data_IF_572245707870
#
_entry.id   IF_572245707870
#
_cell.length_a   1.000
_cell.length_b   1.000
_cell.length_c   1.000
_cell.angle_alpha   90.00
_cell.angle_beta   90.00
_cell.angle_gamma   90.00
#
_symmetry.space_group_name_H-M   'P 1'
#
loop_
_entity.id
_entity.type
_entity.pdbx_description
1 polymer ?
#
# COMPACT_ATOMS: atom_id res chain seq x y z
N UNK A 1 -30.26 2.47 10.91
CA UNK A 1 -30.47 2.37 9.43
C UNK A 1 -32.30 1.88 9.20
N UNK A 2 -32.80 2.12 8.06
CA UNK A 2 -34.16 1.66 8.20
C UNK A 2 -33.92 0.76 6.88
N UNK A 3 -34.75 -0.52 6.91
CA UNK A 3 -35.41 -1.34 5.87
C UNK A 3 -36.42 -1.34 5.06
N UNK A 4 -36.38 -2.02 3.84
CA UNK A 4 -37.87 -2.17 3.32
C UNK A 4 -38.27 -3.39 3.32
N UNK A 5 -39.84 -3.83 3.47
CA UNK A 5 -40.38 -5.12 3.33
C UNK A 5 -41.74 -4.88 2.17
N UNK A 6 -41.75 -5.43 1.43
CA UNK A 6 -43.03 -5.66 0.59
C UNK A 6 -44.04 -6.38 1.54
N UNK A 7 -45.42 -6.30 1.83
CA UNK A 7 -46.10 -6.95 2.62
C UNK A 7 -47.03 -7.78 1.62
N UNK A 8 -47.87 -8.79 2.40
CA UNK A 8 -48.66 -9.45 1.67
C UNK A 8 -49.44 -9.11 1.09
N UNK A 9 -50.02 -7.56 1.02
CA UNK A 9 -51.03 -6.99 0.04
C UNK A 9 -49.51 -6.07 -1.33
N UNK A 10 -48.62 -6.99 -1.29
CA UNK A 10 -47.71 -6.25 -2.25
C UNK A 10 -47.62 -4.56 -1.92
N UNK A 11 -47.35 -4.36 -0.55
CA UNK A 11 -47.60 -2.79 -0.58
C UNK A 11 -45.66 -2.75 -0.02
N UNK A 12 -45.04 -1.55 -0.43
CA UNK A 12 -43.90 -1.21 0.25
C UNK A 12 -44.01 -0.30 1.47
N UNK A 13 -43.29 -0.84 2.43
CA UNK A 13 -42.67 -0.06 3.70
C UNK A 13 -41.74 -0.04 4.22
N UNK A 14 -41.63 1.20 5.09
CA UNK A 14 -40.13 1.01 6.04
C UNK A 14 -40.31 1.15 7.25
N UNK A 15 -39.33 -0.77 7.55
CA UNK A 15 -39.47 -0.84 9.30
C UNK A 15 -39.13 0.71 10.20
N UNK A 16 -38.93 0.58 11.22
CA UNK A 16 -38.81 1.87 12.13
C UNK A 16 -36.64 1.61 12.11
N UNK A 17 -36.19 2.74 12.52
CA UNK A 17 -34.80 2.77 12.27
C UNK A 17 -34.31 1.95 13.30
N UNK A 18 -33.54 1.15 12.82
CA UNK A 18 -32.70 0.29 13.52
C UNK A 18 -31.48 0.66 13.91
N UNK A 19 -30.56 0.31 14.55
CA UNK A 19 -29.86 0.57 15.68
C UNK A 19 -28.87 -0.91 16.10
N UNK A 20 -29.71 -1.38 16.34
CA UNK A 20 -29.54 -2.90 16.51
C UNK A 20 -30.18 -3.99 16.35
N UNK A 21 -29.26 -4.98 16.49
CA UNK A 21 -30.12 -6.47 16.12
C UNK A 21 -30.54 -6.43 14.69
N UNK A 22 -29.91 -5.79 13.52
CA UNK A 22 -30.63 -5.92 12.10
C UNK A 22 -30.60 -7.24 11.85
N UNK A 23 -31.93 -7.47 11.05
CA UNK A 23 -31.78 -8.42 10.55
C UNK A 23 -31.26 -9.30 9.26
N UNK A 24 -31.55 -9.91 8.46
CA UNK A 24 -30.53 -10.07 7.25
C UNK A 24 -31.61 -9.70 6.41
N UNK A 25 -30.64 -8.93 5.64
CA UNK A 25 -30.93 -8.18 4.66
C UNK A 25 -30.36 -8.49 3.14
N UNK A 26 -31.69 -8.41 2.10
CA UNK A 26 -30.68 -7.61 0.36
C UNK A 26 -30.00 -6.35 0.69
N UNK A 27 -29.13 -6.18 -0.45
CA UNK A 27 -28.79 -4.34 -0.82
C UNK A 27 -28.47 -4.28 -2.05
N UNK A 28 -29.66 -3.20 -2.47
CA UNK A 28 -29.42 -2.86 -4.08
C UNK A 28 -28.09 -1.83 -4.23
N UNK A 29 -27.30 -2.52 -5.33
CA UNK A 29 -26.02 -1.59 -6.27
C UNK A 29 -26.90 -0.99 -7.28
N UNK A 30 -27.09 0.62 -7.73
CA UNK A 30 -27.86 0.57 -8.48
C UNK A 30 -27.26 2.21 -9.59
N UNK A 31 -26.99 2.24 -10.30
CA UNK A 31 -26.74 3.65 -11.11
C UNK A 31 -27.82 4.74 -10.87
N UNK A 32 -28.03 5.88 -10.19
CA UNK A 32 -29.17 6.94 -10.38
C UNK A 32 -28.96 7.69 -11.74
N UNK A 33 -30.62 7.78 -12.12
CA UNK A 33 -30.79 8.56 -13.11
C UNK A 33 -31.18 9.60 -12.77
N UNK A 34 -31.77 10.29 -13.86
CA UNK A 34 -32.28 12.06 -13.50
C UNK A 34 -32.75 12.05 -12.43
N UNK A 35 -33.18 13.30 -11.43
CA UNK A 35 -33.61 13.58 -10.00
C UNK A 35 -34.78 12.86 -10.26
N UNK A 36 -35.89 13.54 -11.33
CA UNK A 36 -36.92 13.15 -11.28
C UNK A 36 -37.70 11.70 -11.56
N UNK A 37 -36.71 10.88 -11.45
CA UNK A 37 -36.70 9.73 -11.95
C UNK A 37 -37.02 8.74 -11.10
N UNK A 38 -35.94 8.65 -10.30
CA UNK A 38 -35.84 8.33 -8.70
C UNK A 38 -37.03 8.48 -8.09
N UNK A 39 -37.46 7.45 -7.53
CA UNK A 39 -38.11 7.05 -6.00
C UNK A 39 -37.26 7.53 -4.70
N UNK A 40 -37.50 8.03 -4.29
CA UNK A 40 -37.22 8.43 -3.37
C UNK A 40 -38.30 8.56 -1.25
N UNK A 41 -37.40 9.16 -0.50
CA UNK A 41 -38.03 8.53 0.87
C UNK A 41 -39.47 9.16 0.92
N UNK A 42 -39.25 10.34 0.36
CA UNK A 42 -40.68 11.33 0.50
C UNK A 42 -41.69 10.82 -0.52
N UNK A 43 -41.13 9.98 -1.67
CA UNK A 43 -42.01 9.53 -2.44
C UNK A 43 -42.88 8.32 -1.48
N UNK A 44 -42.03 7.48 -0.80
CA UNK A 44 -42.22 6.56 -0.18
C UNK A 44 -43.56 6.81 1.15
N UNK A 45 -42.84 7.74 1.66
CA UNK A 45 -43.70 8.60 2.77
C UNK A 45 -45.15 8.84 2.03
N UNK A 46 -45.30 9.50 1.36
CA UNK A 46 -46.42 10.39 0.64
C UNK A 46 -47.31 8.86 -0.31
N UNK A 47 -46.37 7.73 -0.52
CA UNK A 47 -47.40 7.00 -1.03
C UNK A 47 -47.42 7.04 -2.63
N UNK A 48 -46.38 7.98 -3.37
CA UNK A 48 -46.49 8.70 -4.69
C UNK A 48 -45.72 7.71 -5.51
N UNK A 49 -44.81 8.26 -6.48
CA UNK A 49 -43.55 7.92 -7.38
C UNK A 49 -43.83 6.51 -7.97
N UNK A 50 -44.69 5.47 -7.82
CA UNK A 50 -45.12 4.21 -8.36
C UNK A 50 -44.66 4.45 -9.94
N UNK A 51 -45.25 5.64 -11.07
CA UNK A 51 -44.92 5.45 -12.14
C UNK A 51 -43.42 5.84 -12.42
N UNK A 52 -42.36 6.03 -11.58
CA UNK A 52 -41.31 6.52 -11.98
C UNK A 52 -40.52 5.39 -12.17
N UNK A 53 -39.01 5.54 -13.25
CA UNK A 53 -38.24 4.16 -13.26
C UNK A 53 -37.44 4.23 -12.29
N UNK A 54 -37.33 4.73 -11.10
CA UNK A 54 -36.71 4.25 -10.33
C UNK A 54 -37.39 3.22 -9.20
N UNK A 55 -38.61 3.23 -9.16
CA UNK A 55 -39.47 2.45 -8.60
C UNK A 55 -39.48 1.16 -8.77
N UNK A 56 -38.93 0.77 -10.24
CA UNK A 56 -39.05 -0.81 -11.30
C UNK A 56 -37.69 -1.32 -10.44
N UNK A 57 -36.25 -0.60 -10.02
CA UNK A 57 -35.60 -0.81 -9.76
C UNK A 57 -35.60 -1.39 -8.10
N UNK A 58 -36.58 -0.42 -7.33
CA UNK A 58 -36.56 -0.96 -5.96
C UNK A 58 -37.70 -2.05 -6.20
N UNK A 59 -38.74 -2.54 -6.71
CA UNK A 59 -39.28 -3.36 -6.90
C UNK A 59 -38.62 -4.68 -7.39
N UNK A 60 -37.50 -4.54 -8.14
CA UNK A 60 -37.21 -5.76 -8.84
C UNK A 60 -35.95 -6.24 -7.22
N UNK A 61 -35.37 -5.60 -7.01
CA UNK A 61 -34.28 -5.65 -5.76
C UNK A 61 -35.52 -6.47 -4.70
N UNK A 62 -36.70 -6.21 -4.13
CA UNK A 62 -37.88 -7.02 -3.46
C UNK A 62 -38.20 -7.91 -3.84
N UNK A 63 -37.94 -8.05 -4.83
CA UNK A 63 -38.98 -9.46 -5.78
C UNK A 63 -37.58 -10.05 -5.42
N UNK A 64 -36.26 -10.14 -5.71
CA UNK A 64 -34.89 -10.65 -6.15
C UNK A 64 -34.83 -11.41 -4.47
N UNK A 65 -34.60 -10.60 -3.57
CA UNK A 65 -34.71 -10.40 -2.04
C UNK A 65 -35.56 -11.56 -1.44
N UNK A 66 -36.76 -11.77 -2.25
CA UNK A 66 -38.24 -12.69 -1.32
C UNK A 66 -37.53 -13.78 -1.88
N UNK A 67 -37.11 -14.14 -3.60
CA UNK A 67 -36.62 -15.19 -4.26
C UNK A 67 -35.51 -16.18 -3.42
N UNK A 68 -34.70 -15.65 -2.89
CA UNK A 68 -33.46 -15.38 -2.38
C UNK A 68 -33.95 -15.72 -0.48
N UNK A 69 -35.04 -16.18 -0.15
CA UNK A 69 -35.83 -15.57 1.19
C UNK A 69 -35.51 -14.91 1.88
N UNK A 70 -34.95 -13.58 1.53
CA UNK A 70 -34.65 -12.55 2.45
C UNK A 70 -35.71 -11.63 2.33
N UNK A 71 -36.83 -11.22 3.60
CA UNK A 71 -37.67 -10.82 3.87
C UNK A 71 -37.87 -9.05 3.66
N UNK A 72 -36.36 -9.09 3.97
CA UNK A 72 -35.68 -7.35 3.90
C UNK A 72 -35.03 -6.51 3.11
N UNK A 73 -34.91 -5.88 2.53
CA UNK A 73 -33.93 -5.31 1.55
C UNK A 73 -33.64 -3.97 1.58
N UNK A 74 -32.61 -3.21 1.39
CA UNK A 74 -32.18 -1.64 1.40
C UNK A 74 -31.49 -0.70 -0.10
N UNK A 75 -31.80 0.03 -0.15
CA UNK A 75 -31.97 0.76 -1.18
C UNK A 75 -32.13 2.21 -1.21
N UNK A 76 -30.71 2.71 -1.01
CA UNK A 76 -30.11 4.25 -0.46
C UNK A 76 -31.36 5.19 -1.04
N UNK A 77 -31.70 5.26 -2.20
CA UNK A 77 -32.94 6.15 -2.63
C UNK A 77 -33.88 6.64 -1.76
N UNK A 78 -34.59 5.85 -0.68
CA UNK A 78 -35.87 5.36 -0.25
C UNK A 78 -35.06 5.16 1.37
N UNK A 79 -34.49 4.55 1.43
CA UNK A 79 -34.07 3.84 2.81
C UNK A 79 -33.26 5.09 4.29
N UNK A 80 -33.02 5.97 3.27
CA UNK A 80 -32.42 7.50 3.72
C UNK A 80 -33.01 8.93 3.40
N UNK A 81 -33.51 9.46 4.67
CA UNK A 81 -34.10 11.00 4.13
C UNK A 81 -32.96 11.72 4.32
N UNK A 82 -33.09 12.43 3.03
CA UNK A 82 -31.33 12.65 2.38
C UNK A 82 -31.99 14.28 2.59
N UNK A 83 -32.92 14.77 3.27
CA UNK A 83 -33.69 15.83 3.64
C UNK A 83 -33.08 16.45 4.76
N UNK A 84 -32.95 15.48 6.08
CA UNK A 84 -32.08 15.20 7.32
C UNK A 84 -30.62 15.39 6.94
N UNK A 85 -29.71 16.48 7.43
CA UNK A 85 -28.49 16.37 7.06
C UNK A 85 -27.33 15.38 8.10
N UNK A 86 -28.06 15.57 8.79
CA UNK A 86 -27.63 14.67 10.34
C UNK A 86 -27.95 13.13 10.16
N UNK A 87 -29.20 12.80 9.26
CA UNK A 87 -29.19 11.17 8.96
C UNK A 87 -28.45 10.80 7.54
N UNK A 88 -28.07 11.83 6.91
CA UNK A 88 -27.18 11.64 5.51
C UNK A 88 -25.66 11.81 5.94
N UNK A 89 -25.51 12.56 6.87
CA UNK A 89 -23.36 12.40 7.41
C UNK A 89 -23.73 10.92 8.25
N UNK A 90 -24.85 10.35 9.04
CA UNK A 90 -24.39 9.32 9.64
C UNK A 90 -24.36 7.51 8.57
N UNK A 91 -25.26 8.72 7.55
CA UNK A 91 -25.88 6.72 6.65
C UNK A 91 -24.63 6.55 5.77
N UNK A 92 -24.05 8.08 5.19
CA UNK A 92 -22.73 8.06 4.28
C UNK A 92 -21.59 7.64 5.00
N UNK A 93 -21.24 7.50 6.27
CA UNK A 93 -20.40 7.34 7.18
C UNK A 93 -20.54 5.47 7.57
N UNK A 94 -22.22 5.10 7.67
CA UNK A 94 -22.26 3.70 7.54
C UNK A 94 -22.22 2.85 6.64
N UNK A 95 -22.37 3.80 4.86
CA UNK A 95 -23.00 3.21 3.76
C UNK A 95 -21.87 1.59 3.85
N UNK A 96 -20.61 1.44 3.50
CA UNK A 96 -19.74 0.79 3.47
C UNK A 96 -20.04 -0.39 4.68
N UNK A 97 -20.15 0.19 5.90
CA UNK A 97 -20.51 -1.54 6.50
C UNK A 97 -22.09 -1.70 6.19
N UNK A 98 -22.85 -0.72 5.94
CA UNK A 98 -24.64 -1.92 5.51
C UNK A 98 -24.51 -2.35 4.48
N UNK A 99 -23.25 -2.47 3.00
CA UNK A 99 -22.97 -2.89 2.00
C UNK A 99 -22.05 -4.26 2.78
N UNK A 100 -21.18 -4.41 3.31
CA UNK A 100 -20.78 -5.56 4.05
C UNK A 100 -21.42 -6.57 4.75
N UNK A 101 -22.39 -5.70 5.58
CA UNK A 101 -23.23 -6.53 6.30
C UNK A 101 -24.21 -7.43 5.37
N UNK A 102 -24.10 -6.52 4.40
CA UNK A 102 -25.51 -7.27 3.51
C UNK A 102 -25.80 -8.64 3.30
N UNK A 103 -26.75 -9.41 3.52
CA UNK A 103 -26.62 -11.23 2.87
C UNK A 103 -26.15 -11.07 1.57
N UNK A 104 -26.60 -10.38 0.64
CA UNK A 104 -27.08 -10.35 -1.09
C UNK A 104 -27.01 -8.44 -1.33
N UNK A 105 -26.09 -8.30 -2.23
CA UNK A 105 -25.72 -7.32 -3.48
C UNK A 105 -26.38 -7.74 -4.20
N UNK A 106 -27.43 -7.15 -5.02
CA UNK A 106 -27.76 -7.11 -5.93
C UNK A 106 -27.13 -5.53 -7.17
N UNK A 107 -26.78 -5.75 -8.04
CA UNK A 107 -26.53 -5.08 -8.75
C UNK A 107 -27.06 -4.91 -10.35
N UNK A 108 -28.30 -3.67 -10.34
CA UNK A 108 -28.89 -3.60 -11.27
C UNK A 108 -28.02 -3.09 -12.94
N UNK A 109 -28.44 -3.19 -13.83
CA UNK A 109 -27.34 -2.24 -15.05
C UNK A 109 -28.32 -2.47 -15.90
N UNK A 110 -29.09 -1.07 -15.87
CA UNK A 110 -30.02 -0.43 -16.87
C UNK A 110 -29.04 -0.56 -18.50
N UNK A 111 -28.19 -0.24 -18.81
CA UNK A 111 -27.33 -0.44 -19.71
C UNK A 111 -26.99 -1.66 -19.93
N UNK A 112 -27.22 -2.96 -19.67
CA UNK A 112 -26.80 -4.02 -20.25
C UNK A 112 -28.23 -5.13 -20.92
N UNK A 113 -28.26 -5.25 -21.92
CA UNK A 113 -29.26 -5.83 -22.81
C UNK A 113 -28.82 -7.37 -22.73
N UNK A 114 -29.11 -8.56 -22.61
CA UNK A 114 -28.65 -9.77 -23.25
C UNK A 114 -29.51 -10.34 -24.65
N UNK A 115 -28.62 -10.83 -25.15
CA UNK A 115 -29.33 -11.86 -26.56
C UNK A 115 -30.24 -12.93 -26.10
N UNK A 116 -30.83 -13.64 -26.77
CA UNK A 116 -31.56 -14.53 -26.73
C UNK A 116 -30.62 -16.01 -26.19
N UNK A 117 -29.60 -15.89 -27.17
CA UNK A 117 -28.31 -16.76 -26.84
C UNK A 117 -27.75 -16.52 -25.11
N UNK A 118 -27.80 -15.77 -24.78
CA UNK A 118 -27.19 -15.59 -23.94
C UNK A 118 -28.18 -16.19 -22.30
N UNK A 119 -29.09 -16.11 -22.64
CA UNK A 119 -30.11 -16.71 -21.84
C UNK A 119 -29.93 -18.36 -21.67
N UNK A 120 -29.42 -19.15 -22.63
CA UNK A 120 -29.36 -20.46 -22.76
C UNK A 120 -28.13 -20.72 -22.44
N UNK A 121 -26.87 -20.05 -22.13
CA UNK A 121 -25.55 -20.74 -22.13
C UNK A 121 -25.31 -19.94 -20.71
N UNK A 122 -24.76 -20.68 -19.81
CA UNK A 122 -24.31 -19.64 -18.56
C UNK A 122 -22.97 -19.07 -18.23
N UNK A 123 -22.51 -19.03 -19.05
CA UNK A 123 -21.30 -17.94 -19.86
C UNK A 123 -21.95 -16.90 -20.97
N UNK A 124 -21.33 -15.42 -20.18
CA UNK A 124 -21.78 -14.24 -21.31
C UNK A 124 -21.51 -14.50 -23.05
N UNK A 125 -21.85 -14.36 -23.66
CA UNK A 125 -21.44 -14.39 -24.89
C UNK A 125 -20.89 -12.87 -25.01
N UNK A 126 -19.66 -12.82 -26.01
CA UNK A 126 -19.49 -11.57 -26.54
C UNK A 126 -20.03 -10.61 -26.45
N UNK A 127 -21.07 -10.65 -26.71
CA UNK A 127 -22.13 -9.59 -27.25
C UNK A 127 -22.10 -8.95 -25.46
N UNK A 128 -22.64 -9.61 -24.80
CA UNK A 128 -22.97 -9.48 -22.95
C UNK A 128 -21.97 -8.93 -22.64
N UNK A 129 -20.92 -9.65 -22.75
CA UNK A 129 -19.42 -9.26 -22.12
C UNK A 129 -18.97 -7.95 -22.39
N UNK A 130 -19.34 -7.13 -23.89
CA UNK A 130 -18.86 -5.71 -23.78
C UNK A 130 -19.92 -4.82 -23.26
N UNK A 131 -21.27 -4.98 -23.61
CA UNK A 131 -21.99 -4.57 -22.74
C UNK A 131 -21.51 -4.68 -21.46
N UNK A 132 -21.14 -5.74 -20.69
CA UNK A 132 -20.75 -5.35 -19.12
C UNK A 132 -20.11 -4.63 -18.78
N UNK A 133 -18.75 -4.75 -19.88
CA UNK A 133 -17.19 -4.12 -19.41
C UNK A 133 -17.68 -2.54 -19.79
N UNK A 134 -18.61 -2.24 -20.49
CA UNK A 134 -18.80 -0.76 -21.01
C UNK A 134 -20.22 -0.14 -20.14
N UNK A 135 -20.53 -0.91 -19.24
CA UNK A 135 -21.88 -0.24 -18.17
C UNK A 135 -21.02 0.79 -17.34
N UNK A 136 -21.86 1.59 -17.55
CA UNK A 136 -22.12 2.90 -16.54
C UNK A 136 -21.56 2.62 -15.06
N UNK A 137 -22.14 1.85 -14.65
CA UNK A 137 -21.97 0.85 -13.24
C UNK A 137 -20.25 1.58 -12.79
N UNK A 138 -19.58 0.98 -13.72
CA UNK A 138 -18.08 0.85 -13.40
C UNK A 138 -17.66 2.23 -13.12
N UNK A 139 -18.41 3.39 -13.54
CA UNK A 139 -17.71 4.87 -14.03
C UNK A 139 -18.44 5.48 -12.69
N UNK A 140 -19.52 5.24 -11.69
CA UNK A 140 -20.08 5.95 -10.35
C UNK A 140 -18.72 5.61 -9.78
N UNK A 141 -18.81 6.98 -8.79
CA UNK A 141 -17.74 6.96 -7.84
C UNK A 141 -18.30 5.89 -6.42
N UNK A 142 -19.49 6.09 -5.95
CA UNK A 142 -20.27 5.31 -5.02
C UNK A 142 -19.75 3.76 -5.49
N UNK A 143 -20.29 3.32 -6.22
CA UNK A 143 -20.35 1.90 -6.82
C UNK A 143 -19.11 1.23 -6.33
N UNK A 144 -17.76 1.99 -6.14
CA UNK A 144 -16.63 1.28 -5.52
C UNK A 144 -16.53 0.71 -4.30
N UNK A 145 -17.31 1.66 -3.39
CA UNK A 145 -17.43 0.32 -1.81
C UNK A 145 -18.88 -0.44 -1.62
N UNK A 146 -19.47 -0.11 -3.19
CA UNK A 146 -20.62 -1.38 -3.22
C UNK A 146 -20.20 -2.82 -3.78
N UNK A 147 -18.85 -3.05 -4.67
CA UNK A 147 -18.29 -3.57 -5.15
C UNK A 147 -17.23 -4.00 -4.18
N UNK A 148 -16.80 -3.92 -3.23
CA UNK A 148 -15.56 -3.73 -1.96
C UNK A 148 -15.74 -4.48 -1.37
N UNK A 149 -16.78 -4.10 -0.66
CA UNK A 149 -17.53 -4.14 1.00
C UNK A 149 -18.37 -5.23 1.03
N UNK A 150 -19.58 -5.84 0.07
CA UNK A 150 -20.60 -6.87 -0.03
C UNK A 150 -19.25 -8.15 0.13
N UNK A 151 -19.90 -9.43 0.71
CA UNK A 151 -19.08 -11.02 0.63
C UNK A 151 -19.55 -11.36 -0.69
N UNK A 152 -20.77 -11.00 -0.48
CA UNK A 152 -21.82 -11.45 -2.08
C UNK A 152 -22.20 -10.04 -3.01
N UNK A 153 -22.10 -10.30 -4.26
CA UNK A 153 -22.66 -9.25 -5.62
C UNK A 153 -23.10 -10.19 -6.80
N UNK A 154 -23.76 -9.85 -6.89
CA UNK A 154 -24.72 -10.61 -7.93
C UNK A 154 -25.37 -9.29 -9.63
N UNK A 155 -25.07 -9.54 -10.33
CA UNK A 155 -25.21 -8.46 -11.47
C UNK A 155 -26.40 -9.06 -12.46
N UNK A 156 -26.92 -7.80 -12.79
CA UNK A 156 -28.80 -8.44 -13.62
C UNK A 156 -28.60 -7.44 -14.61
N UNK A 157 -29.37 -7.97 -15.33
CA UNK A 157 -29.46 -7.04 -17.00
C UNK A 157 -30.66 -6.31 -16.33
N UNK A 158 -30.89 -5.26 -17.53
CA UNK A 158 -31.64 -4.39 -18.01
C UNK A 158 -33.03 -5.61 -17.59
N UNK A 159 -33.28 -6.21 -18.13
CA UNK A 159 -34.72 -7.66 -18.30
C UNK A 159 -34.44 -8.34 -16.86
N UNK A 160 -33.63 -8.36 -15.64
CA UNK A 160 -33.70 -8.54 -14.53
C UNK A 160 -33.01 -10.10 -14.92
N UNK A 161 -32.60 -10.45 -15.70
CA UNK A 161 -31.75 -11.39 -15.90
C UNK A 161 -30.29 -11.30 -14.98
N UNK A 162 -30.05 -12.47 -14.38
CA UNK A 162 -28.20 -12.78 -13.75
C UNK A 162 -27.59 -12.97 -14.50
N UNK A 163 -26.70 -12.26 -14.94
CA UNK A 163 -25.14 -12.02 -15.85
C UNK A 163 -24.16 -12.82 -15.11
N UNK A 164 -24.23 -12.98 -13.82
CA UNK A 164 -23.27 -13.79 -12.70
C UNK A 164 -23.23 -13.08 -11.49
N UNK A 165 -21.88 -13.46 -11.18
CA UNK A 165 -21.53 -12.96 -9.88
C UNK A 165 -19.93 -11.99 -9.51
N UNK A 166 -19.82 -12.23 -8.73
CA UNK A 166 -18.83 -11.13 -8.13
C UNK A 166 -17.37 -12.08 -8.37
N UNK A 167 -17.54 -14.10 -8.39
CA UNK A 167 -16.62 -14.77 -7.93
C UNK A 167 -16.40 -15.31 -9.85
N UNK A 168 -17.54 -15.86 -10.42
CA UNK A 168 -17.67 -15.92 -12.11
C UNK A 168 -17.15 -14.71 -12.66
N UNK A 169 -17.22 -13.57 -12.14
CA UNK A 169 -16.63 -12.18 -13.12
C UNK A 169 -15.79 -11.50 -12.42
N UNK A 170 -14.68 -12.00 -12.06
CA UNK A 170 -13.50 -11.81 -10.72
C UNK A 170 -12.76 -11.10 -11.99
N UNK A 171 -12.17 -11.32 -12.68
CA UNK A 171 -11.49 -11.08 -14.10
C UNK A 171 -11.95 -9.72 -15.01
N UNK A 172 -12.88 -10.21 -15.51
CA UNK A 172 -13.73 -9.02 -16.03
C UNK A 172 -13.84 -7.52 -15.25
N UNK A 173 -14.11 -8.05 -13.99
CA UNK A 173 -14.42 -6.72 -12.94
C UNK A 173 -12.76 -6.31 -12.71
N UNK A 174 -11.47 -6.95 -12.56
CA UNK A 174 -10.52 -6.87 -12.68
C UNK A 174 -9.80 -5.90 -13.86
N UNK A 175 -10.25 -6.78 -15.04
CA UNK A 175 -9.61 -5.75 -16.11
C UNK A 175 -10.38 -4.35 -16.73
N UNK A 176 -11.80 -4.35 -15.84
CA UNK A 176 -12.20 -3.14 -16.25
C UNK A 176 -11.76 -1.93 -15.15
N UNK A 177 -11.35 -2.42 -14.48
CA UNK A 177 -11.51 -1.43 -12.60
C UNK A 177 -10.02 -1.20 -12.28
N UNK A 178 -9.47 -2.45 -12.57
CA UNK A 178 -7.38 -2.17 -12.37
C UNK A 178 -7.56 -2.53 -11.11
N UNK A 179 -8.79 -3.24 -9.93
CA UNK A 179 -8.45 -3.51 -8.84
C UNK A 179 -8.23 -5.26 -8.52
N UNK A 180 -7.35 -5.74 -8.09
CA UNK A 180 -6.52 -6.76 -7.95
C UNK A 180 -7.72 -7.83 -7.25
N UNK A 181 -7.77 -8.87 -8.01
CA UNK A 181 -9.06 -9.91 -7.94
C UNK A 181 -8.72 -10.92 -6.22
N UNK A 182 -8.14 -10.04 -5.25
CA UNK A 182 -7.66 -10.59 -4.44
C UNK A 182 -8.94 -10.07 -3.52
N UNK A 183 -8.76 -8.30 -4.22
CA UNK A 183 -9.98 -7.56 -3.41
C UNK A 183 -11.16 -8.34 -3.03
N UNK A 184 -11.73 -9.11 -4.19
CA UNK A 184 -13.33 -9.59 -4.48
C UNK A 184 -13.20 -10.93 -3.68
N UNK A 185 -12.35 -11.56 -3.08
CA UNK A 185 -12.30 -12.79 -2.36
C UNK A 185 -12.15 -12.47 -0.95
N UNK A 186 -12.12 -11.43 -0.56
CA UNK A 186 -11.72 -10.62 0.66
C UNK A 186 -11.24 -9.54 0.89
N UNK A 187 -11.61 -8.21 1.32
CA UNK A 187 -11.10 -7.23 1.41
C UNK A 187 -10.55 -6.85 2.74
N UNK A 188 -8.74 -7.01 2.69
CA UNK A 188 -8.10 -6.73 3.78
C UNK A 188 -7.64 -5.13 3.59
N UNK A 189 -7.88 -4.06 4.65
CA UNK A 189 -7.70 -2.75 3.87
C UNK A 189 -5.93 -3.03 4.28
N UNK A 190 -5.40 -3.45 5.28
CA UNK A 190 -3.92 -3.58 5.33
C UNK A 190 -3.18 -4.16 4.55
N UNK A 191 -3.32 -4.77 3.65
CA UNK A 191 -2.72 -4.82 2.55
C UNK A 191 -2.10 -4.13 1.12
N UNK A 192 -3.09 -2.99 1.16
CA UNK A 192 -2.94 -1.86 -0.19
C UNK A 192 -2.71 -0.23 0.54
N UNK A 193 -1.81 0.20 -0.22
CA UNK A 193 -1.26 1.36 0.30
C UNK A 193 -2.44 2.21 0.13
N UNK A 194 -2.08 3.40 0.83
CA UNK A 194 -3.06 4.53 0.57
C UNK A 194 -2.90 4.92 -1.28
N UNK A 195 -2.26 5.16 -1.74
CA UNK A 195 -2.07 5.15 -3.55
C UNK A 195 -2.86 4.45 -4.21
N UNK A 196 -2.53 2.78 -3.36
CA UNK A 196 -3.33 1.28 -4.36
C UNK A 196 -4.96 1.80 -4.37
N UNK A 197 -5.53 2.21 -3.28
CA UNK A 197 -6.70 2.31 -2.74
C UNK A 197 -6.89 3.41 -3.76
N UNK A 198 -6.02 4.77 -3.52
CA UNK A 198 -6.64 6.03 -4.65
C UNK A 198 -6.74 5.90 -5.90
N UNK A 199 -5.83 4.46 -6.56
CA UNK A 199 -6.00 4.20 -7.84
C UNK A 199 -7.41 3.72 -8.45
N UNK A 200 -7.87 2.75 -7.43
CA UNK A 200 -9.60 2.28 -7.82
C UNK A 200 -10.61 3.19 -7.70
N UNK A 201 -10.32 4.64 -7.51
CA UNK A 201 -11.15 6.05 -7.70
C UNK A 201 -11.20 6.97 -9.11
N UNK A 202 -9.85 6.52 -9.84
CA UNK A 202 -9.19 7.56 -11.23
C UNK A 202 -10.07 7.39 -12.11
N UNK A 203 -10.83 6.20 -12.44
CA UNK A 203 -11.45 6.21 -13.70
C UNK A 203 -13.04 6.75 -13.55
N UNK A 204 -13.24 6.50 -12.27
CA UNK A 204 -14.93 6.88 -11.56
C UNK A 204 -15.53 8.17 -11.59
N UNK A 205 -16.52 8.84 -11.72
CA UNK A 205 -17.07 10.26 -11.49
C UNK A 205 -17.97 10.16 -10.62
N UNK A 206 -18.13 11.04 -9.69
CA UNK A 206 -19.78 11.88 -9.45
C UNK A 206 -20.95 13.28 -9.76
N UNK A 207 -21.53 12.82 -8.93
CA UNK A 207 -22.68 14.45 -8.87
C UNK A 207 -21.76 15.39 -8.67
N UNK A 208 -21.71 15.37 -7.41
CA UNK A 208 -20.56 16.43 -6.53
C UNK A 208 -19.46 15.65 -6.56
N UNK A 209 -18.12 16.94 -6.33
CA UNK A 209 -17.04 16.42 -6.87
C UNK A 209 -16.00 15.96 -5.29
N UNK A 210 -16.26 16.33 -4.46
CA UNK A 210 -16.24 15.88 -2.60
C UNK A 210 -16.70 14.14 -2.79
N UNK A 211 -17.87 13.57 -3.40
CA UNK A 211 -18.19 12.56 -3.50
C UNK A 211 -16.91 11.34 -3.90
N UNK A 212 -15.71 12.25 -4.70
CA UNK A 212 -14.94 11.20 -5.02
C UNK A 212 -14.35 10.92 -4.16
N UNK A 213 -13.88 11.86 -3.06
CA UNK A 213 -13.46 11.23 -1.46
C UNK A 213 -14.64 10.28 -0.92
N UNK A 214 -15.99 11.24 -0.24
CA UNK A 214 -16.24 10.45 0.35
C UNK A 214 -17.25 8.99 0.11
N UNK A 215 -16.85 8.52 -1.18
CA UNK A 215 -17.19 7.21 -1.54
C UNK A 215 -15.98 6.58 -1.24
N UNK A 216 -14.90 6.89 -0.67
CA UNK A 216 -13.41 6.03 -0.37
C UNK A 216 -13.19 6.03 1.05
N UNK A 217 -14.75 6.97 2.24
CA UNK A 217 -14.17 6.20 3.86
C UNK A 217 -14.42 5.44 4.36
N UNK A 218 -15.17 4.61 3.65
CA UNK A 218 -15.24 2.99 4.00
C UNK A 218 -14.23 1.88 3.83
N UNK A 219 -13.69 2.31 2.38
CA UNK A 219 -12.36 1.86 1.77
C UNK A 219 -11.18 1.86 2.79
N UNK A 220 -11.27 3.33 3.24
CA UNK A 220 -10.24 3.69 4.09
C UNK A 220 -10.35 3.26 5.49
N UNK A 221 -11.62 2.85 5.95
CA UNK A 221 -12.12 2.72 7.54
C UNK A 221 -12.13 3.81 8.36
N UNK A 222 -11.83 5.00 7.84
CA UNK A 222 -12.16 6.51 8.51
C UNK A 222 -13.64 7.03 8.27
N UNK A 223 -13.79 8.19 9.06
CA UNK A 223 -15.21 8.82 9.38
C UNK A 223 -15.03 9.93 9.36
N UNK A 224 -15.56 11.23 8.49
CA UNK A 224 -15.50 12.65 8.13
C UNK A 224 -16.33 12.97 8.00
N UNK A 225 -16.65 14.45 8.78
CA UNK A 225 -17.72 15.34 8.43
C UNK A 225 -17.79 15.89 6.79
N UNK A 226 -19.31 15.48 6.35
CA UNK A 226 -19.32 15.82 4.96
C UNK A 226 -19.57 17.40 5.06
N UNK A 227 -18.24 18.32 4.30
CA UNK A 227 -18.81 19.53 3.71
C UNK A 227 -18.74 19.81 2.47
N UNK A 228 -20.12 19.59 1.74
CA UNK A 228 -20.21 19.88 0.74
C UNK A 228 -20.22 21.72 0.38
N UNK A 229 -18.94 21.50 -0.66
CA UNK A 229 -18.69 23.31 -1.01
C UNK A 229 -17.22 23.14 -0.64
N UNK A 230 -16.89 22.09 0.08
CA UNK A 230 -15.48 22.52 0.09
C UNK A 230 -14.30 22.06 -0.72
N UNK A 231 -15.14 21.83 -1.88
CA UNK A 231 -14.34 21.11 -3.15
C UNK A 231 -13.03 19.86 -2.91
N UNK A 232 -13.08 19.04 -4.19
CA UNK A 232 -12.70 17.61 -4.24
C UNK A 232 -11.04 17.70 -3.47
N UNK A 233 -10.18 18.25 -3.37
CA UNK A 233 -8.54 18.49 -3.15
C UNK A 233 -9.19 18.60 -1.66
N UNK A 234 -9.77 19.93 -1.11
CA UNK A 234 -9.62 19.64 0.57
C UNK A 234 -10.10 18.65 1.10
N UNK A 235 -11.14 17.86 0.35
CA UNK A 235 -11.74 16.71 1.10
C UNK A 235 -10.98 15.72 1.02
N UNK A 236 -9.61 15.59 -0.32
CA UNK A 236 -8.66 14.38 -0.24
C UNK A 236 -7.91 14.87 1.08
N UNK A 237 -7.46 15.98 1.35
CA UNK A 237 -6.12 16.42 1.96
C UNK A 237 -6.76 16.02 3.46
N UNK A 238 -8.20 15.94 4.07
CA UNK A 238 -8.93 15.77 4.71
C UNK A 238 -8.71 14.38 5.13
N UNK A 239 -9.45 13.53 4.22
CA UNK A 239 -9.34 12.18 4.12
C UNK A 239 -7.50 11.22 4.33
N UNK A 240 -6.37 11.86 3.82
CA UNK A 240 -5.32 12.03 4.38
C UNK A 240 -5.02 12.11 5.72
N UNK A 241 -5.08 13.44 5.83
CA UNK A 241 -4.44 13.22 7.32
C UNK A 241 -5.20 12.61 8.23
N UNK A 242 -6.81 12.02 8.24
CA UNK A 242 -7.35 11.45 9.42
C UNK A 242 -6.35 9.70 8.75
N UNK A 243 -6.70 9.49 7.68
CA UNK A 243 -6.40 8.30 7.92
C UNK A 243 -4.61 8.00 8.28
N UNK A 244 -3.82 8.83 8.28
CA UNK A 244 -2.46 9.07 8.75
C UNK A 244 -2.68 9.26 10.33
N UNK A 245 -3.67 9.74 11.00
CA UNK A 245 -3.93 9.94 12.39
C UNK A 245 -4.48 9.00 12.64
N UNK A 246 -4.97 7.42 12.06
CA UNK A 246 -5.87 6.56 12.55
C UNK A 246 -5.07 5.30 12.68
N UNK A 247 -4.41 5.29 11.22
CA UNK A 247 -3.56 4.17 10.84
C UNK A 247 -2.14 4.97 10.76
N UNK A 248 -1.20 5.45 11.97
CA UNK A 248 -0.35 5.70 11.54
C UNK A 248 0.66 4.93 10.88
N UNK A 249 0.70 4.26 9.47
CA UNK A 249 1.92 4.41 9.01
C UNK A 249 2.98 4.73 9.02
N UNK A 250 4.00 4.58 9.93
CA UNK A 250 5.50 5.69 9.96
C UNK A 250 5.70 5.67 8.41
N UNK A 251 5.97 7.04 8.22
CA UNK A 251 6.42 7.58 7.02
C UNK A 251 8.11 6.91 6.79
N UNK A 252 7.88 6.39 5.79
CA UNK A 252 9.57 5.87 4.91
C UNK A 252 10.16 6.40 5.40
N UNK A 253 10.96 6.37 6.94
CA UNK A 253 12.17 7.16 7.45
C UNK A 253 13.22 7.28 6.56
N UNK A 254 13.85 8.48 5.96
CA UNK A 254 15.50 8.52 5.60
C UNK A 254 16.14 9.13 6.16
N UNK A 255 17.21 7.98 7.05
CA UNK A 255 18.17 8.38 7.99
C UNK A 255 19.66 8.10 7.47
N UNK A 256 19.91 8.66 6.23
CA UNK A 256 21.04 8.39 5.72
C UNK A 256 21.79 9.77 5.34
N UNK A 257 23.01 9.76 6.12
CA UNK A 257 23.67 11.23 6.21
C UNK A 257 24.70 11.70 4.87
N UNK A 258 24.60 11.19 3.79
CA UNK A 258 25.44 11.01 2.59
C UNK A 258 24.09 11.66 1.20
N UNK A 259 24.96 12.07 0.54
CA UNK A 259 24.30 12.71 -0.51
C UNK A 259 24.37 11.33 -1.73
N UNK A 260 23.58 11.32 -2.73
CA UNK A 260 24.24 10.40 -3.44
C UNK A 260 25.62 10.42 -4.34
N UNK A 261 26.09 9.97 -4.37
CA UNK A 261 27.49 9.85 -5.47
C UNK A 261 27.19 10.21 -6.77
N UNK A 262 27.23 10.70 -6.91
CA UNK A 262 26.99 11.11 -8.99
C UNK A 262 28.46 10.74 -10.13
N UNK A 263 29.14 10.78 -9.52
CA UNK A 263 30.37 10.26 -9.98
C UNK A 263 30.98 8.13 -9.53
N UNK A 264 29.53 7.40 -8.47
CA UNK A 264 29.51 6.28 -8.53
C UNK A 264 29.58 5.50 -10.14
N UNK A 265 30.51 4.62 -10.07
CA UNK A 265 31.36 4.26 -11.10
C UNK A 265 31.52 2.60 -11.09
N UNK A 266 30.96 2.07 -12.23
CA UNK A 266 30.52 0.46 -12.16
C UNK A 266 30.26 -0.23 -11.02
N UNK A 267 30.57 -1.19 -10.78
CA UNK A 267 29.97 -2.33 -9.85
C UNK A 267 28.62 -3.13 -9.67
N UNK A 268 27.74 -2.72 -11.18
CA UNK A 268 26.88 -2.96 -11.49
C UNK A 268 26.08 -4.38 -10.87
N UNK A 269 27.36 -5.48 -10.95
CA UNK A 269 27.12 -6.77 -10.75
C UNK A 269 26.82 -7.16 -8.84
N UNK A 270 27.96 -6.12 -8.71
CA UNK A 270 27.96 -6.43 -7.29
C UNK A 270 26.79 -5.61 -6.48
N UNK A 271 26.16 -5.03 -7.12
CA UNK A 271 24.91 -4.46 -6.69
C UNK A 271 23.51 -5.09 -7.09
N UNK A 272 23.59 -6.10 -7.97
CA UNK A 272 22.50 -7.08 -8.51
C UNK A 272 22.44 -8.04 -7.15
N UNK A 273 23.73 -8.39 -7.11
CA UNK A 273 23.66 -10.13 -6.18
C UNK A 273 23.64 -9.53 -5.06
N UNK A 274 24.09 -7.85 -4.36
CA UNK A 274 23.42 -7.22 -3.01
C UNK A 274 21.92 -7.12 -2.83
N UNK A 275 21.34 -6.86 -4.00
CA UNK A 275 19.61 -6.58 -4.23
C UNK A 275 19.66 -8.04 -4.15
N UNK A 276 19.64 -9.12 -4.89
CA UNK A 276 19.16 -10.42 -5.02
C UNK A 276 18.81 -11.40 -4.07
N UNK A 277 20.25 -11.16 -2.94
CA UNK A 277 20.90 -11.84 -1.89
C UNK A 277 19.74 -11.10 -0.58
N UNK A 278 19.92 -9.98 -1.13
CA UNK A 278 19.45 -8.86 0.91
C UNK A 278 17.57 -9.00 0.20
N UNK A 279 17.15 -8.75 -0.96
CA UNK A 279 15.68 -8.25 -0.68
C UNK A 279 14.76 -9.51 -1.29
N UNK A 280 15.40 -10.40 -2.24
CA UNK A 280 14.74 -11.73 -2.82
C UNK A 280 14.84 -12.80 -2.42
N UNK A 281 16.32 -12.82 -1.60
CA UNK A 281 16.95 -14.65 -1.52
C UNK A 281 16.22 -14.84 0.15
N UNK A 282 15.54 -14.12 0.43
CA UNK A 282 14.76 -14.76 2.26
C UNK A 282 15.75 -14.62 2.84
N UNK A 283 16.69 -14.02 2.82
CA UNK A 283 18.27 -13.93 3.91
C UNK A 283 17.61 -12.38 4.73
N UNK A 284 17.44 -12.36 6.06
CA UNK A 284 17.09 -10.66 6.31
C UNK A 284 18.65 -9.88 6.62
N UNK A 285 20.43 -10.68 6.36
CA UNK A 285 21.24 -9.91 6.66
C UNK A 285 22.36 -10.64 5.74
N UNK A 286 22.92 -9.73 5.01
CA UNK A 286 24.20 -9.42 4.29
C UNK A 286 25.24 -8.57 4.41
N UNK A 287 26.15 -9.32 3.91
CA UNK A 287 27.66 -8.33 4.56
C UNK A 287 28.58 -7.55 3.33
N UNK A 288 28.59 -6.86 3.04
CA UNK A 288 29.74 -6.10 2.39
C UNK A 288 31.24 -6.44 2.51
N UNK A 289 32.10 -7.25 2.14
CA UNK A 289 33.60 -7.27 3.25
C UNK A 289 34.65 -6.95 1.82
N UNK A 290 35.60 -6.71 1.89
CA UNK A 290 36.52 -6.02 1.53
C UNK A 290 37.68 -4.94 1.88
N UNK A 291 38.66 -4.97 1.53
CA UNK A 291 40.00 -4.01 1.84
C UNK A 291 39.90 -2.58 1.98
N UNK A 292 40.33 -1.65 2.66
CA UNK A 292 40.48 -0.14 2.99
C UNK A 292 40.20 0.52 1.41
N UNK A 293 39.63 1.48 1.28
CA UNK A 293 39.50 2.06 0.21
C UNK A 293 38.63 1.26 -0.99
N UNK A 294 38.14 0.18 -0.98
CA UNK A 294 37.72 -0.42 -2.52
C UNK A 294 35.95 -0.06 -2.47
N UNK A 295 35.46 0.67 -1.73
CA UNK A 295 34.16 1.34 -1.99
C UNK A 295 33.04 0.48 -1.43
N UNK A 296 33.07 -0.27 -0.29
CA UNK A 296 32.69 -0.69 0.21
C UNK A 296 31.20 0.14 0.93
N UNK A 297 31.36 0.95 1.07
CA UNK A 297 30.51 2.38 1.83
C UNK A 297 29.59 2.97 1.04
N UNK A 298 30.09 2.87 -0.40
CA UNK A 298 29.71 4.00 -1.43
C UNK A 298 28.78 3.24 -2.39
N UNK A 299 29.23 1.41 -2.20
CA UNK A 299 28.56 0.73 -2.53
C UNK A 299 26.73 0.25 -1.82
N UNK A 300 26.75 0.00 -0.58
CA UNK A 300 25.91 0.40 0.74
C UNK A 300 24.78 1.82 0.33
N UNK A 301 25.71 3.00 -0.12
CA UNK A 301 24.76 3.75 -0.39
C UNK A 301 24.21 4.02 -1.64
N UNK A 302 24.93 3.83 -2.63
CA UNK A 302 24.51 3.51 -4.12
C UNK A 302 22.89 2.29 -3.89
N UNK A 303 23.07 1.49 -3.13
CA UNK A 303 22.19 0.81 -2.89
C UNK A 303 20.62 0.93 -2.05
N UNK A 304 21.64 1.44 -1.05
CA UNK A 304 20.23 3.05 -0.41
C UNK A 304 19.73 3.84 -0.86
N UNK A 305 20.27 4.45 -2.10
CA UNK A 305 19.33 5.30 -2.96
C UNK A 305 18.47 4.25 -3.89
N UNK A 306 18.97 3.26 -4.71
CA UNK A 306 18.11 2.65 -5.33
C UNK A 306 16.72 1.84 -4.39
N UNK A 307 17.20 1.23 -3.27
CA UNK A 307 16.19 1.29 -2.30
C UNK A 307 14.78 2.04 -2.46
N UNK A 308 15.29 3.45 -2.41
CA UNK A 308 14.38 4.39 -1.89
C UNK A 308 13.65 4.54 -2.90
N UNK A 309 14.26 4.47 -4.15
CA UNK A 309 13.62 4.99 -5.42
C UNK A 309 12.69 3.96 -6.19
N UNK A 310 13.12 2.45 -5.78
CA UNK A 310 12.57 1.75 -6.17
C UNK A 310 11.05 1.25 -5.24
N UNK A 311 11.24 1.35 -4.15
CA UNK A 311 10.35 0.65 -2.76
C UNK A 311 9.96 1.87 -1.98
N UNK A 312 8.85 2.76 -2.59
CA UNK A 312 8.46 4.29 -2.01
C UNK A 312 7.82 3.96 -0.66
N UNK A 313 7.60 3.07 0.18
CA UNK A 313 7.36 2.78 1.20
C UNK A 313 8.33 1.96 2.73
N UNK A 314 9.37 1.92 1.82
CA UNK A 314 10.95 1.59 2.80
C UNK A 314 11.51 2.85 3.35
N UNK A 315 11.67 2.52 4.85
CA UNK A 315 12.43 2.94 5.45
C UNK A 315 13.80 2.84 5.56
N UNK A 316 14.79 3.63 4.88
CA UNK A 316 16.42 3.54 5.31
C UNK A 316 17.09 4.22 5.80
N UNK A 317 17.84 3.35 7.06
CA UNK A 317 18.33 3.89 8.25
C UNK A 317 19.73 3.58 8.26
N UNK A 318 20.84 4.64 8.66
CA UNK A 318 22.29 4.54 8.23
C UNK A 318 23.05 4.96 9.71
N UNK A 319 23.66 3.51 10.08
CA UNK A 319 24.17 3.48 11.46
C UNK A 319 25.56 3.23 11.04
N UNK A 320 26.57 4.51 11.67
CA UNK A 320 27.77 3.93 11.92
C UNK A 320 27.96 3.26 12.60
N UNK A 321 28.99 1.67 12.38
CA UNK A 321 29.29 1.09 13.68
C UNK A 321 30.77 1.16 14.14
N UNK A 322 31.22 2.49 13.92
CA UNK A 322 33.03 2.05 14.22
C UNK A 322 33.60 1.63 15.46
N UNK A 323 32.51 2.46 16.53
CA UNK A 323 32.81 2.01 17.56
C UNK A 323 31.26 2.05 18.52
N UNK A 324 31.52 2.07 20.07
CA UNK A 324 30.10 2.10 20.83
C UNK A 324 29.47 3.61 21.17
N UNK A 325 30.18 4.15 21.59
CA UNK A 325 29.49 6.13 21.64
C UNK A 325 28.57 6.41 20.28
N UNK A 326 29.80 6.28 18.73
CA UNK A 326 29.05 6.27 17.90
C UNK A 326 27.69 5.77 17.34
N UNK A 327 27.78 4.48 18.11
CA UNK A 327 26.69 3.35 17.34
C UNK A 327 25.36 4.05 18.80
N UNK A 328 25.62 4.46 20.18
CA UNK A 328 24.62 4.46 20.74
C UNK A 328 23.91 5.88 20.34
N UNK A 329 24.78 7.01 19.99
CA UNK A 329 24.22 8.13 19.53
C UNK A 329 23.40 8.04 18.26
N UNK A 330 23.92 7.29 17.53
CA UNK A 330 23.60 6.83 16.31
C UNK A 330 21.45 6.42 16.63
N UNK A 331 21.84 5.18 17.43
CA UNK A 331 20.83 4.59 17.85
C UNK A 331 19.23 5.42 18.83
N UNK A 332 20.20 7.16 19.82
CA UNK A 332 19.05 8.09 19.56
C UNK A 332 18.62 8.63 18.68
N UNK A 333 19.41 8.68 18.21
CA UNK A 333 18.69 9.95 16.77
C UNK A 333 18.16 8.79 15.81
N UNK A 334 18.21 7.51 15.25
CA UNK A 334 17.30 7.15 15.05
C UNK A 334 15.74 6.66 15.69
N UNK A 335 16.18 6.66 17.18
CA UNK A 335 14.63 6.64 17.69
C UNK A 335 13.76 7.87 17.67
N UNK A 336 14.36 8.87 17.83
CA UNK A 336 13.24 10.10 17.81
C UNK A 336 13.12 10.33 16.49
N UNK A 337 14.05 10.11 15.40
CA UNK A 337 13.41 10.15 14.19
C UNK A 337 12.36 9.36 13.74
N UNK A 338 11.88 8.11 14.30
CA UNK A 338 11.17 7.02 14.27
C UNK A 338 9.64 7.38 15.36
N UNK A 339 10.13 8.56 15.91
CA UNK A 339 8.77 8.98 17.25
C UNK A 339 8.82 8.10 18.47
N UNK A 340 9.40 6.54 19.01
CA UNK A 340 9.67 5.99 19.68
C UNK A 340 9.61 6.46 20.80
N UNK A 341 8.35 6.56 21.84
CA UNK A 341 8.18 7.05 22.82
C UNK A 341 9.14 6.42 23.97
N UNK A 342 9.49 7.48 24.87
CA UNK A 342 10.52 6.91 26.11
C UNK A 342 11.94 6.86 25.71
N UNK A 343 12.08 7.48 24.27
CA UNK A 343 13.77 7.13 23.74
C UNK A 343 14.87 8.16 24.37
N UNK A 344 13.90 9.13 25.12
CA UNK A 344 14.67 10.18 25.89
C UNK A 344 14.90 9.87 27.52
N UNK A 345 14.22 8.80 27.59
CA UNK A 345 14.52 8.27 29.32
C UNK A 345 15.94 7.76 29.72
N UNK A 346 16.66 8.16 30.01
CA UNK A 346 18.02 7.74 30.36
C UNK A 346 18.37 5.87 30.77
N UNK A 347 17.35 5.75 31.73
CA UNK A 347 17.29 4.70 32.17
C UNK A 347 16.64 3.43 31.08
N UNK A 348 16.53 3.61 30.00
CA UNK A 348 15.50 2.19 28.67
C UNK A 348 17.29 2.61 28.06
N UNK A 349 17.19 1.46 28.19
CA UNK A 349 18.15 0.92 26.65
C UNK A 349 17.47 1.01 25.20
N UNK A 350 17.82 2.30 24.47
CA UNK A 350 17.44 2.67 23.23
C UNK A 350 18.14 1.37 21.89
N UNK A 351 19.02 0.81 22.40
CA UNK A 351 18.85 -0.30 21.23
C UNK A 351 17.74 -1.14 21.21
N UNK A 352 17.14 -1.31 22.33
CA UNK A 352 15.93 -2.71 22.46
C UNK A 352 14.95 -1.80 22.19
N UNK A 353 14.82 -0.65 22.31
CA UNK A 353 13.29 0.13 21.74
C UNK A 353 13.47 0.22 20.13
N UNK A 354 14.43 -0.15 19.69
CA UNK A 354 14.46 -0.11 18.52
C UNK A 354 14.39 -0.80 17.61
N UNK A 355 14.83 -2.01 18.56
CA UNK A 355 15.24 -3.16 17.94
C UNK A 355 13.36 -3.60 17.96
N UNK A 356 12.92 -3.89 18.92
CA UNK A 356 11.65 -3.71 19.39
C UNK A 356 10.78 -3.14 18.61
N UNK A 357 10.69 -1.87 18.51
CA UNK A 357 9.78 -1.37 16.93
C UNK A 357 10.07 -2.10 15.62
N UNK A 358 11.33 -1.93 15.00
CA UNK A 358 11.44 -2.70 13.69
C UNK A 358 11.13 -3.73 13.85
N UNK A 359 10.91 -4.52 14.91
CA UNK A 359 10.72 -6.37 14.76
C UNK A 359 8.74 -6.48 15.35
N UNK A 360 8.22 -5.43 15.45
CA UNK A 360 6.99 -5.31 15.05
C UNK A 360 6.33 -5.59 13.28
N UNK A 361 5.10 -6.35 13.31
CA UNK A 361 4.82 -6.48 12.11
C UNK A 361 3.85 -5.66 11.29
N UNK A 362 3.41 -4.17 12.32
CA UNK A 362 3.80 -2.86 11.88
C UNK A 362 4.79 -2.07 11.24
N UNK A 363 5.73 -1.96 11.77
CA UNK A 363 7.00 -1.57 11.34
C UNK A 363 7.29 -1.38 10.17
N UNK A 364 6.59 -2.15 8.80
CA UNK A 364 6.35 -1.79 7.07
C UNK A 364 8.05 -2.42 6.84
N UNK A 365 8.01 -2.05 5.72
CA UNK A 365 9.65 -2.46 5.22
C UNK A 365 10.84 -1.49 5.34
N UNK A 366 11.79 -1.90 5.56
CA UNK A 366 12.98 -0.80 6.20
C UNK A 366 14.16 -1.97 5.56
N UNK A 367 15.43 -0.58 5.10
CA UNK A 367 16.45 -1.40 5.04
C UNK A 367 17.84 -0.71 6.45
N UNK A 368 18.19 -1.57 7.47
CA UNK A 368 19.38 -1.15 8.28
C UNK A 368 21.01 -1.16 7.75
N UNK A 369 21.19 -0.27 7.42
CA UNK A 369 22.49 -0.48 7.42
C UNK A 369 23.76 0.07 8.28
N UNK A 370 24.39 -1.06 8.88
CA UNK A 370 25.52 -0.95 9.60
C UNK A 370 26.78 -0.37 8.81
N UNK A 371 28.02 0.51 8.86
CA UNK A 371 28.62 0.99 8.11
C UNK A 371 29.93 0.65 9.17
N UNK A 372 31.03 -0.08 8.59
CA UNK A 372 32.28 0.03 9.20
C UNK A 372 32.08 -0.79 10.41
N UNK A 373 31.63 -2.05 10.65
CA UNK A 373 31.21 -3.44 11.47
C UNK A 373 32.31 -4.14 11.58
N UNK A 374 33.48 -3.38 11.86
CA UNK A 374 35.01 -4.38 11.77
C UNK A 374 35.13 -4.94 13.58
N UNK A 375 34.72 -3.97 14.20
CA UNK A 375 34.99 -4.58 15.90
C UNK A 375 34.26 -5.97 16.14
N UNK A 376 35.24 -7.34 16.15
CA UNK A 376 34.90 -8.48 16.60
C UNK A 376 33.79 -8.22 18.01
N UNK A 377 34.35 -7.54 18.51
CA UNK A 377 34.59 -7.99 20.40
C UNK A 377 32.75 -6.81 20.70
N UNK A 378 32.56 -5.43 20.07
CA UNK A 378 31.76 -5.16 20.26
C UNK A 378 29.95 -5.78 19.80
N UNK A 379 30.32 -6.78 19.01
CA UNK A 379 29.23 -7.43 18.13
C UNK A 379 29.28 -8.87 18.84
N UNK A 380 30.07 -9.31 19.43
CA UNK A 380 29.62 -10.62 19.51
C UNK A 380 29.75 -10.97 21.28
N UNK A 381 30.62 -9.73 22.19
CA UNK A 381 31.09 -9.70 23.58
C UNK A 381 32.93 -10.80 23.75
N UNK A 382 33.27 -9.60 24.70
CA UNK A 382 34.62 -10.26 25.00
C UNK A 382 34.32 -11.53 25.37
N UNK A 383 35.49 -12.81 24.94
CA UNK A 383 35.21 -13.95 25.69
C UNK A 383 35.83 -14.00 27.41
N UNK A 384 34.83 -14.52 27.78
CA UNK A 384 34.86 -15.06 29.00
C UNK A 384 33.85 -13.87 29.93
N UNK A 385 33.19 -12.88 29.40
CA UNK A 385 31.84 -12.20 29.74
C UNK A 385 31.27 -12.52 30.02
N UNK A 386 30.11 -12.88 31.28
CA UNK A 386 29.13 -13.18 32.28
C UNK A 386 27.88 -13.45 31.00
N UNK A 387 27.21 -14.55 31.11
CA UNK A 387 26.04 -14.48 30.46
C UNK A 387 24.89 -13.54 30.93
N UNK A 388 25.24 -12.35 30.01
CA UNK A 388 24.77 -10.74 30.23
C UNK A 388 25.32 -9.77 29.70
N UNK A 389 26.51 -10.27 29.01
CA UNK A 389 27.06 -8.94 28.26
C UNK A 389 26.48 -8.69 27.31
N UNK A 390 26.68 -6.60 27.04
CA UNK A 390 25.72 -6.46 26.03
C UNK A 390 26.49 -6.52 24.93
N UNK A 391 25.77 -7.51 23.63
CA UNK A 391 26.31 -7.95 22.79
C UNK A 391 25.17 -7.19 21.59
N UNK A 392 26.01 -6.22 21.27
CA UNK A 392 25.62 -5.87 19.77
C UNK A 392 24.31 -6.40 18.92
N UNK A 393 25.21 -7.70 18.24
CA UNK A 393 24.49 -8.29 17.72
C UNK A 393 22.86 -8.84 18.68
N UNK A 394 22.76 -9.32 19.62
CA UNK A 394 21.39 -9.18 19.95
C UNK A 394 20.47 -8.05 20.10
N UNK A 395 20.83 -7.33 20.11
CA UNK A 395 20.10 -5.49 19.18
C UNK A 395 19.64 -6.04 18.16
N UNK A 396 19.92 -6.47 17.26
CA UNK A 396 19.79 -6.76 16.13
C UNK A 396 17.78 -7.08 15.52
N UNK A 397 17.44 -5.99 15.28
CA UNK A 397 16.08 -6.42 14.66
C UNK A 397 15.68 -8.10 13.61
N UNK A 398 14.59 -8.32 14.17
CA UNK A 398 14.24 -9.76 13.43
C UNK A 398 12.81 -8.96 12.52
N UNK A 399 12.70 -9.66 11.44
CA UNK A 399 10.97 -8.85 11.06
C UNK A 399 11.13 -9.82 9.16
N UNK A 400 10.14 -9.97 9.06
CA UNK A 400 9.48 -10.66 7.61
C UNK A 400 9.89 -9.76 6.85
N UNK A 401 9.50 -8.45 6.75
CA UNK A 401 9.77 -7.85 5.54
C UNK A 401 11.16 -6.63 5.93
N UNK A 402 11.99 -6.61 7.10
CA UNK A 402 12.65 -5.75 6.95
C UNK A 402 14.50 -6.45 6.72
N UNK A 403 15.33 -5.65 6.24
CA UNK A 403 16.73 -6.26 5.73
C UNK A 403 17.88 -5.37 6.37
N UNK A 404 18.88 -6.22 6.65
CA UNK A 404 20.54 -6.09 7.17
C UNK A 404 21.18 -5.87 6.89
N UNK A 405 21.73 -4.66 6.32
CA UNK A 405 23.11 -4.77 5.16
C UNK A 405 24.53 -4.34 6.22
N UNK A 406 25.64 -4.84 6.11
CA UNK A 406 26.71 -4.75 6.73
C UNK A 406 27.83 -4.33 5.87
N UNK A 407 28.86 -3.27 6.34
CA UNK A 407 29.73 -3.12 5.25
C UNK A 407 31.15 -3.54 6.32
N UNK A 408 31.78 -4.40 6.30
CA UNK A 408 33.42 -4.54 6.67
C UNK A 408 34.61 -4.95 6.06
N UNK A 409 35.59 -4.47 6.82
CA UNK A 409 37.01 -4.86 6.69
C UNK A 409 37.17 -6.60 7.19
N UNK A 410 36.41 -6.45 8.35
CA UNK A 410 37.20 -7.78 8.77
C UNK A 410 36.24 -8.86 8.36
N UNK A 411 36.75 -9.72 7.74
CA UNK A 411 35.82 -11.13 7.00
C UNK A 411 35.30 -11.79 8.20
N UNK A 412 36.11 -12.12 9.61
CA UNK A 412 35.97 -12.89 11.03
C UNK A 412 34.26 -12.18 11.58
N UNK A 413 34.30 -10.72 11.59
CA UNK A 413 33.47 -10.19 12.40
C UNK A 413 31.89 -10.45 10.52
N UNK A 414 32.25 -10.35 9.19
CA UNK A 414 31.19 -10.34 9.26
C UNK A 414 30.46 -12.17 8.56
N UNK A 415 31.62 -13.06 8.68
CA UNK A 415 30.73 -14.71 8.68
C UNK A 415 29.89 -14.52 10.40
N UNK A 416 30.57 -14.18 11.07
CA UNK A 416 29.70 -14.19 12.84
C UNK A 416 28.29 -13.08 12.53
N UNK A 417 27.93 -12.48 11.63
CA UNK A 417 27.21 -11.39 11.39
C UNK A 417 25.78 -12.14 10.49
N UNK A 418 26.77 -12.73 9.48
CA UNK A 418 25.72 -13.04 8.49
C UNK A 418 25.73 -14.48 8.22
N UNK A 419 26.83 -15.20 8.53
CA UNK A 419 27.21 -16.52 8.38
C UNK A 419 27.36 -16.82 6.57
N UNK A 420 26.37 -16.85 5.79
CA UNK A 420 26.76 -17.52 4.76
C UNK A 420 26.70 -16.28 3.77
N UNK A 421 25.63 -15.08 3.68
CA UNK A 421 25.71 -13.91 2.90
C UNK A 421 26.76 -12.90 2.93
N UNK A 422 28.03 -13.77 3.13
CA UNK A 422 29.10 -12.45 2.45
C UNK A 422 29.23 -12.16 0.99
N UNK A 423 29.46 -10.68 0.45
CA UNK A 423 29.89 -10.48 -0.53
C UNK A 423 31.18 -9.48 -1.17
N UNK A 424 32.22 -10.43 -1.44
CA UNK A 424 33.26 -9.54 -1.29
C UNK A 424 33.67 -8.76 -2.60
N UNK A 425 33.94 -7.59 -2.11
CA UNK A 425 33.93 -6.17 -2.97
C UNK A 425 35.54 -6.34 -3.31
N UNK A 426 36.01 -6.61 -4.79
CA UNK A 426 37.62 -6.94 -5.17
C UNK A 426 37.97 -4.98 -5.18
N UNK A 427 39.27 -5.36 -5.77
CA UNK A 427 39.80 -4.35 -6.24
C UNK A 427 39.17 -3.58 -7.64
N UNK A 428 39.53 -2.38 -8.26
CA UNK A 428 38.63 -2.19 -9.60
C UNK A 428 39.39 -2.70 -10.87
N UNK A 429 38.19 -3.06 -11.49
CA UNK A 429 39.13 -3.59 -12.79
C UNK A 429 39.96 -2.31 -13.28
N UNK A 430 40.83 -2.26 -14.10
CA UNK A 430 41.71 -1.48 -15.12
C UNK A 430 40.30 -0.49 -15.70
N UNK A 431 39.45 -0.88 -16.79
CA UNK A 431 38.76 -0.33 -17.57
C UNK A 431 37.41 0.74 -16.68
N UNK A 432 37.05 -0.13 -15.11
CA UNK A 432 36.34 1.14 -14.39
C UNK A 432 37.17 2.09 -13.63
N UNK A 433 38.56 1.52 -13.52
CA UNK A 433 39.46 2.43 -12.87
C UNK A 433 39.69 3.64 -13.36
N UNK A 434 40.15 3.74 -14.52
CA UNK A 434 39.80 4.69 -16.09
C UNK A 434 39.00 5.46 -16.12
N UNK A 435 37.49 5.04 -16.23
CA UNK A 435 36.36 5.58 -16.36
C UNK A 435 36.33 6.24 -14.71
N UNK A 436 36.43 6.36 -13.28
CA UNK A 436 36.49 6.78 -12.18
C UNK A 436 37.65 7.94 -12.32
N UNK A 437 38.90 7.38 -12.70
CA UNK A 437 39.81 8.86 -13.18
C UNK A 437 39.51 9.63 -13.59
N UNK A 438 38.96 9.49 -14.95
CA UNK A 438 37.99 10.51 -16.06
C UNK A 438 36.86 11.33 -15.36
N UNK A 439 35.74 10.53 -14.73
CA UNK A 439 35.24 11.21 -14.02
C UNK A 439 35.92 12.57 -13.05
N UNK A 440 36.31 12.06 -12.06
CA UNK A 440 37.53 13.07 -11.61
C UNK A 440 38.12 14.35 -11.90
N UNK A 441 38.48 13.99 -13.03
CA UNK A 441 39.76 15.37 -13.47
C UNK A 441 38.76 16.39 -13.86
N UNK A 442 38.90 17.52 -13.72
CA UNK A 442 38.97 18.65 -14.68
C UNK A 442 38.96 18.80 -15.78
N UNK A 443 40.19 17.95 -16.43
CA UNK A 443 40.29 17.93 -17.72
C UNK A 443 40.45 16.18 -18.32
N UNK A 444 39.77 15.93 -18.74
CA UNK A 444 39.17 14.55 -18.82
C UNK A 444 40.50 14.36 -20.12
N UNK A 445 40.78 15.23 -20.80
CA UNK A 445 42.19 15.08 -22.09
C UNK A 445 43.41 14.67 -21.11
N UNK A 446 43.69 14.72 -19.70
CA UNK A 446 44.73 14.35 -19.57
C UNK A 446 45.22 12.45 -19.56
N UNK A 447 43.89 12.03 -19.41
CA UNK A 447 43.95 10.09 -19.67
C UNK A 447 44.21 10.07 -20.89
N UNK A 448 44.25 10.87 -22.07
CA UNK A 448 44.98 10.35 -23.51
C UNK A 448 46.22 9.82 -23.57
N UNK A 449 47.25 10.28 -22.33
CA UNK A 449 48.21 9.45 -22.63
C UNK A 449 47.70 8.24 -21.82
N UNK A 450 47.62 7.33 -22.12
CA UNK A 450 47.18 5.82 -22.39
C UNK A 450 48.81 5.12 -21.26
N UNK A 451 49.66 5.40 -21.67
CA UNK A 451 50.92 5.01 -21.27
C UNK A 451 50.67 4.98 -19.15
N UNK A 452 50.74 6.34 -19.63
CA UNK A 452 51.00 6.82 -18.55
C UNK A 452 49.99 7.14 -17.04
N UNK A 453 48.67 7.21 -17.71
CA UNK A 453 47.53 6.79 -16.54
C UNK A 453 47.16 5.51 -16.71
N UNK A 454 48.03 4.28 -17.41
CA UNK A 454 47.81 3.13 -16.88
C UNK A 454 48.82 3.31 -15.26
N UNK A 455 50.49 3.55 -15.80
CA UNK A 455 50.98 3.00 -15.05
C UNK A 455 50.82 4.06 -13.79
N UNK A 456 49.88 5.09 -13.52
CA UNK A 456 49.34 5.86 -12.36
C UNK A 456 48.60 4.92 -11.65
N UNK A 457 47.31 4.13 -12.40
CA UNK A 457 46.32 3.24 -12.27
C UNK A 457 47.01 2.18 -11.30
N UNK A 458 47.99 1.57 -11.88
CA UNK A 458 48.19 0.37 -11.11
C UNK A 458 49.17 0.67 -10.17
N UNK A 459 49.90 1.99 -9.85
CA UNK A 459 50.25 2.27 -8.76
C UNK A 459 49.42 2.80 -7.44
N UNK A 460 48.40 3.29 -7.80
CA UNK A 460 47.43 3.39 -7.28
C UNK A 460 46.64 1.75 -6.40
N UNK A 461 46.72 0.64 -7.10
CA UNK A 461 46.39 -0.77 -6.83
C UNK A 461 45.10 -0.38 -7.48
N UNK A 462 44.75 0.31 -8.22
CA UNK A 462 43.09 0.50 -8.41
C UNK A 462 41.71 0.54 -7.83
N UNK A 463 42.85 1.14 -6.45
CA UNK A 463 41.26 1.60 -5.53
C UNK A 463 40.96 2.83 -5.39
N UNK A 464 39.59 2.83 -4.88
CA UNK A 464 38.85 3.83 -5.53
C UNK A 464 39.21 5.01 -4.93
N UNK A 465 39.54 5.16 -3.72
CA UNK A 465 40.33 6.12 -2.97
C UNK A 465 41.32 6.61 -2.69
N UNK A 466 42.09 6.04 -3.59
CA UNK A 466 43.32 6.19 -4.05
C UNK A 466 43.83 7.56 -5.34
N UNK A 467 42.69 6.46 -5.82
CA UNK A 467 42.36 7.22 -7.48
C UNK A 467 41.93 9.08 -6.96
N UNK A 468 40.60 9.11 -6.62
CA UNK A 468 39.96 10.15 -6.03
C UNK A 468 41.13 11.04 -5.38
N UNK A 469 41.74 10.62 -4.75
CA UNK A 469 42.67 11.51 -3.88
C UNK A 469 43.80 11.82 -4.69
N UNK A 470 44.14 11.09 -5.46
CA UNK A 470 45.30 11.07 -6.80
C UNK A 470 44.49 12.46 -8.00
N UNK A 471 43.37 12.55 -8.01
CA UNK A 471 42.66 13.18 -9.05
C UNK A 471 42.67 14.49 -8.45
N UNK A 472 42.30 14.84 -6.91
CA UNK A 472 41.96 16.07 -6.27
C UNK A 472 43.33 17.20 -6.08
#
# INVERSE_FOLDING_TARGET
MRLLEIDGNNKLSLTKDLASNIPAYAILSHTWGDDGQEFTFEDLAKGAGKLKPGYRKIRFCGDQAARDGLRYFWVDTCCIDKSDAAELQSAINSMFLWYKNAARCYVYLPDVLLSENDMLQNSPDLSAEIAFRASRWFTRGWTLQELVAPSSVEFFSTCYQRIGDKKSLERLIHEVTGIPVEVFQGYESARYSFEDKLSWVTKRRTKKEEDMVYSLLGIFGVFLPLNYGEGQDNALRRLRDEVERRFPSERPTWIVPFERNSRFTGRQVQLTEVEEKLLLGGSTRTAIVGFGGVGKTQLALELAYQVRDKYRNCSVIWIPATNTESLHQAYLDVARQLGIAGCEDIQVDVKRLVKDHLSKENAGQWLLVFDNADDINMWTGQTGSEPGSDRMIDYLPKSKHGCILFTSRDRKTAVKLVQQNIIELPEMGEDVALQLLQKCLINPSLVNDGSDTKTLLQKLTYLPLAIVQAAA
#
